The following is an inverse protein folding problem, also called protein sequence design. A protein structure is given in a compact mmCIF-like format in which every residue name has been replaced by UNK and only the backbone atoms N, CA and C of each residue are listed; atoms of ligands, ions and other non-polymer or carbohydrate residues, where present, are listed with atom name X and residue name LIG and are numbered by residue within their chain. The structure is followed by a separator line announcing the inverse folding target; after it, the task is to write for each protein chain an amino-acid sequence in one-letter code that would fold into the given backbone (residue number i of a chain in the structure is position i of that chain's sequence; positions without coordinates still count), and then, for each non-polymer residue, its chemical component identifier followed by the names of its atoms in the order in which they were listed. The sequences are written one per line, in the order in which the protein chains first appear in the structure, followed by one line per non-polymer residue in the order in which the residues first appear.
data_IF_167905119462
#
_entry.id   IF_167905119462
#
_cell.length_a   1.000
_cell.length_b   1.000
_cell.length_c   1.000
_cell.angle_alpha   90.00
_cell.angle_beta   90.00
_cell.angle_gamma   90.00
#
_symmetry.space_group_name_H-M   'P 1'
#
loop_
_entity.id
_entity.type
_entity.pdbx_description
1 polymer ?
#
# COMPACT_ATOMS: atom_id res chain seq x y z
N UNK A 1 -21.15 8.06 -15.37
CA UNK A 1 -20.45 9.16 -15.55
C UNK A 1 -20.99 10.58 -16.19
N UNK A 2 -20.91 11.07 -15.49
CA UNK A 2 -21.27 12.82 -16.10
C UNK A 2 -20.34 13.73 -16.41
N UNK A 3 -20.29 13.85 -17.77
CA UNK A 3 -18.83 15.11 -18.09
C UNK A 3 -19.67 16.16 -18.57
N UNK A 4 -19.10 16.92 -18.64
CA UNK A 4 -19.42 19.02 -19.14
C UNK A 4 -18.74 18.73 -20.23
N UNK A 5 -20.31 19.30 -20.96
CA UNK A 5 -19.80 18.85 -22.88
C UNK A 5 -18.62 19.89 -23.07
N UNK A 6 -18.73 21.41 -22.10
CA UNK A 6 -17.83 22.33 -22.64
C UNK A 6 -16.44 22.47 -22.69
N UNK A 7 -16.40 21.55 -20.97
CA UNK A 7 -15.03 21.33 -20.36
C UNK A 7 -13.82 20.22 -20.86
N UNK A 8 -15.07 19.61 -21.04
CA UNK A 8 -15.01 17.87 -21.55
C UNK A 8 -14.41 17.22 -19.77
N UNK A 9 -14.82 17.97 -18.35
CA UNK A 9 -14.16 17.96 -17.45
C UNK A 9 -15.47 16.68 -16.55
N UNK A 10 -14.87 16.12 -16.14
CA UNK A 10 -15.93 14.54 -15.27
C UNK A 10 -16.33 15.36 -13.96
N UNK A 11 -17.87 15.61 -14.14
CA UNK A 11 -18.72 16.33 -12.50
C UNK A 11 -18.36 15.25 -12.31
N UNK A 12 -19.10 13.81 -12.63
CA UNK A 12 -19.03 12.70 -11.47
C UNK A 12 -19.24 11.66 -12.18
N UNK A 13 -18.35 11.10 -11.62
CA UNK A 13 -18.12 9.10 -11.87
C UNK A 13 -19.01 8.34 -10.42
N UNK A 14 -19.39 7.16 -10.90
CA UNK A 14 -19.97 6.61 -10.01
C UNK A 14 -19.50 4.90 -10.51
N UNK A 15 -19.14 4.06 -9.57
CA UNK A 15 -18.73 3.07 -9.70
C UNK A 15 -20.03 2.02 -9.21
N UNK A 16 -20.99 1.19 -9.55
CA UNK A 16 -21.98 0.82 -8.62
C UNK A 16 -21.23 -0.58 -8.18
N UNK A 17 -20.47 -1.29 -9.08
CA UNK A 17 -19.43 -2.41 -8.57
C UNK A 17 -18.76 -2.29 -7.21
N UNK A 18 -18.35 -0.95 -6.72
CA UNK A 18 -17.24 -0.65 -5.67
C UNK A 18 -18.27 0.30 -4.66
N UNK A 19 -19.75 0.79 -5.32
CA UNK A 19 -20.32 1.62 -4.14
C UNK A 19 -19.58 3.22 -4.53
N UNK A 20 -18.14 3.61 -5.18
CA UNK A 20 -17.63 4.55 -5.24
C UNK A 20 -18.54 6.03 -5.77
N UNK A 21 -18.64 6.67 -5.34
CA UNK A 21 -18.91 7.91 -5.63
C UNK A 21 -18.02 9.01 -5.81
N UNK A 22 -17.96 9.53 -6.14
CA UNK A 22 -16.87 11.24 -6.92
C UNK A 22 -17.55 12.05 -7.53
N UNK A 23 -17.70 13.38 -7.20
CA UNK A 23 -18.54 14.57 -7.65
C UNK A 23 -17.82 15.54 -7.28
N UNK A 24 -17.62 16.25 -8.26
CA UNK A 24 -16.90 17.85 -8.11
C UNK A 24 -18.35 18.70 -7.75
N UNK A 25 -17.64 19.41 -6.90
CA UNK A 25 -19.01 20.05 -6.11
C UNK A 25 -18.75 21.88 -6.53
N UNK A 26 -17.40 22.07 -6.85
CA UNK A 26 -16.83 23.47 -7.42
C UNK A 26 -16.10 23.46 -8.39
N UNK A 27 -16.51 23.92 -9.93
CA UNK A 27 -15.74 23.69 -10.51
C UNK A 27 -14.76 25.19 -11.21
N UNK A 28 -14.11 25.77 -10.94
CA UNK A 28 -13.59 27.37 -11.78
C UNK A 28 -12.65 27.02 -13.47
N UNK A 29 -13.29 27.25 -14.21
CA UNK A 29 -12.25 26.58 -15.32
C UNK A 29 -11.58 28.34 -15.10
N UNK A 30 -10.29 28.61 -15.84
CA UNK A 30 -9.57 29.52 -16.02
C UNK A 30 -9.47 29.40 -17.40
N UNK A 31 -9.41 30.42 -18.21
CA UNK A 31 -9.00 30.70 -19.53
C UNK A 31 -7.16 30.66 -19.73
N UNK A 32 -6.96 30.86 -18.63
CA UNK A 32 -5.09 30.94 -18.26
C UNK A 32 -4.79 30.83 -16.77
N UNK A 33 -3.70 29.63 -16.09
CA UNK A 33 -3.43 29.43 -15.06
C UNK A 33 -2.17 30.69 -14.96
N UNK A 34 -2.25 31.16 -13.95
CA UNK A 34 -0.75 31.87 -13.88
C UNK A 34 0.47 31.21 -13.86
N UNK A 35 1.20 31.13 -14.51
CA UNK A 35 2.62 30.51 -14.83
C UNK A 35 3.46 29.93 -13.70
N UNK A 36 3.25 30.71 -12.03
CA UNK A 36 3.41 30.44 -11.23
C UNK A 36 2.58 29.04 -10.66
N UNK A 37 1.82 28.60 -10.90
CA UNK A 37 1.59 27.61 -10.75
C UNK A 37 2.48 26.19 -11.23
N UNK A 38 2.54 26.13 -12.39
CA UNK A 38 3.53 25.51 -13.31
C UNK A 38 4.95 25.63 -12.90
N UNK A 39 5.29 26.78 -11.65
CA UNK A 39 6.50 26.82 -11.73
C UNK A 39 7.11 25.68 -10.72
N UNK A 40 8.00 24.89 -10.98
CA UNK A 40 8.75 24.08 -10.21
C UNK A 40 8.77 24.08 -8.95
N UNK A 41 7.82 23.50 -7.89
CA UNK A 41 7.84 23.37 -6.50
C UNK A 41 9.71 23.61 -6.22
N UNK A 42 9.88 24.58 -5.41
CA UNK A 42 11.45 24.56 -5.00
C UNK A 42 11.70 23.20 -3.98
N UNK A 43 12.34 22.27 -5.19
CA UNK A 43 13.23 21.04 -4.53
C UNK A 43 13.56 21.37 -3.26
N UNK A 44 12.72 21.13 -1.75
CA UNK A 44 13.23 20.84 -0.38
C UNK A 44 14.47 19.79 0.14
N UNK A 45 14.51 19.03 -1.34
CA UNK A 45 15.64 17.65 -1.02
C UNK A 45 14.35 16.34 -0.50
N UNK A 46 13.40 16.73 -0.23
CA UNK A 46 12.63 16.31 0.78
C UNK A 46 12.22 14.86 -0.47
N UNK A 47 12.33 14.56 -1.69
CA UNK A 47 11.53 14.16 -2.75
C UNK A 47 13.00 12.85 -2.82
N UNK A 48 14.54 13.83 -2.81
CA UNK A 48 15.39 12.95 -2.69
C UNK A 48 16.05 12.28 -1.38
N UNK A 49 15.70 12.82 -0.42
CA UNK A 49 15.68 12.01 0.79
C UNK A 49 15.07 10.71 1.13
N UNK A 50 13.65 10.96 0.33
CA UNK A 50 12.50 9.84 0.61
C UNK A 50 13.00 8.73 -0.45
N UNK A 51 13.92 9.23 -1.83
CA UNK A 51 14.39 8.16 -2.42
C UNK A 51 15.59 7.40 -2.25
N UNK A 52 16.35 8.29 -1.56
CA UNK A 52 17.79 7.57 -0.64
C UNK A 52 17.38 6.77 0.43
N UNK A 53 15.85 7.49 0.84
CA UNK A 53 15.40 5.98 2.18
C UNK A 53 15.35 4.66 1.81
N UNK A 54 14.48 5.22 0.44
CA UNK A 54 13.88 3.78 -0.11
C UNK A 54 15.07 2.52 -0.60
N UNK A 55 16.00 3.02 -1.26
CA UNK A 55 16.90 2.82 -1.82
C UNK A 55 18.54 2.06 -0.80
N UNK A 56 17.98 2.57 0.50
CA UNK A 56 18.96 1.89 1.43
C UNK A 56 18.03 0.93 2.43
N UNK A 57 16.52 1.16 2.17
CA UNK A 57 15.75 0.06 2.83
C UNK A 57 15.66 -1.78 1.23
N UNK A 58 15.72 -1.38 0.49
CA UNK A 58 15.86 -2.31 -0.56
C UNK A 58 17.30 -2.71 -0.67
N UNK A 59 18.39 -1.98 -0.18
CA UNK A 59 19.89 -2.29 -0.37
C UNK A 59 19.65 -3.63 0.80
N UNK A 60 19.37 -2.88 2.03
CA UNK A 60 19.42 -3.43 3.00
C UNK A 60 18.58 -5.00 3.03
N UNK A 61 17.64 -5.00 2.38
CA UNK A 61 16.84 -5.98 2.51
C UNK A 61 17.25 -6.98 1.02
N UNK A 62 17.79 -6.94 0.44
CA UNK A 62 18.60 -8.07 -0.60
C UNK A 62 18.86 -8.94 -0.46
N UNK A 63 20.01 -8.89 0.35
CA UNK A 63 20.47 -10.23 1.12
C UNK A 63 20.06 -10.58 2.20
N UNK A 64 18.68 -10.07 3.15
CA UNK A 64 17.98 -10.81 4.02
C UNK A 64 16.73 -11.49 3.79
N UNK A 65 16.19 -12.11 4.41
CA UNK A 65 14.72 -13.10 3.87
C UNK A 65 13.98 -11.81 4.77
N UNK A 66 13.05 -11.90 3.93
CA UNK A 66 11.56 -11.28 4.16
C UNK A 66 10.57 -12.10 4.62
N UNK A 67 9.77 -11.69 4.92
CA UNK A 67 8.69 -12.53 6.08
C UNK A 67 7.34 -12.53 5.26
N UNK A 68 7.75 -13.23 4.09
CA UNK A 68 7.06 -13.58 3.13
C UNK A 68 5.90 -15.02 3.64
N UNK A 69 4.78 -14.73 4.09
CA UNK A 69 4.07 -15.95 3.52
C UNK A 69 3.68 -17.19 2.61
N UNK A 70 4.09 -17.99 3.04
CA UNK A 70 4.43 -19.39 1.67
C UNK A 70 2.75 -19.63 1.91
N UNK A 71 1.97 -19.77 2.51
CA UNK A 71 0.35 -19.83 2.86
C UNK A 71 -0.52 -19.07 1.48
N UNK A 72 0.46 -17.85 0.80
CA UNK A 72 -0.54 -17.34 0.03
C UNK A 72 -1.08 -17.48 -0.88
N UNK A 73 -2.62 -17.38 -0.96
CA UNK A 73 -3.38 -17.63 -1.87
C UNK A 73 -3.31 -17.23 -3.35
N UNK A 74 -2.15 -18.05 -4.26
CA UNK A 74 -1.87 -17.18 -5.27
C UNK A 74 -0.45 -17.25 -5.52
N UNK A 75 0.34 -17.59 -6.55
CA UNK A 75 1.48 -17.33 -6.80
C UNK A 75 2.24 -16.14 -6.74
N UNK A 76 3.12 -15.78 -6.02
CA UNK A 76 3.92 -14.47 -5.65
C UNK A 76 4.82 -14.98 -6.82
N UNK A 77 5.46 -13.13 -7.04
CA UNK A 77 6.43 -12.98 -8.05
C UNK A 77 7.69 -12.73 -7.47
N UNK A 78 8.49 -11.90 -7.36
CA UNK A 78 9.95 -11.29 -6.28
C UNK A 78 9.20 -10.42 -5.37
N UNK A 79 8.78 -11.00 -3.98
CA UNK A 79 8.61 -9.63 -3.01
C UNK A 79 10.15 -9.28 -2.54
N UNK A 80 9.37 -7.76 -2.14
CA UNK A 80 10.41 -6.57 -1.89
C UNK A 80 10.25 -5.72 -1.12
N UNK A 81 11.52 -5.24 -0.53
CA UNK A 81 10.93 -4.19 1.04
C UNK A 81 10.81 -2.75 -0.21
N UNK A 82 9.43 -2.59 0.36
CA UNK A 82 9.47 -0.77 -1.01
C UNK A 82 9.20 -0.03 0.65
N UNK A 83 9.07 -0.25 1.55
CA UNK A 83 9.51 0.74 3.06
C UNK A 83 10.10 -0.22 4.31
N UNK A 84 10.58 0.75 4.82
CA UNK A 84 10.84 0.06 6.23
C UNK A 84 12.05 1.17 7.13
N UNK A 85 12.16 0.87 8.38
CA UNK A 85 12.80 1.03 9.18
C UNK A 85 13.95 0.15 10.08
N UNK A 86 15.47 -0.36 9.86
CA UNK A 86 15.85 -1.70 10.23
C UNK A 86 16.45 -1.24 11.77
N UNK A 87 16.20 -0.41 11.97
CA UNK A 87 16.50 0.45 13.75
C UNK A 87 15.66 0.01 14.29
N UNK A 88 13.69 -0.06 14.06
CA UNK A 88 12.60 -0.06 14.90
C UNK A 88 12.31 -1.15 14.45
N UNK A 89 12.79 -1.99 13.37
CA UNK A 89 11.74 -3.47 12.72
C UNK A 89 10.45 -2.90 11.77
N UNK A 90 10.57 -1.50 12.06
CA UNK A 90 9.38 -1.64 10.66
C UNK A 90 9.82 -2.19 9.17
N UNK A 91 8.69 -2.40 8.61
CA UNK A 91 9.24 -2.83 7.26
C UNK A 91 7.53 -3.19 6.63
N UNK A 92 7.65 -3.03 5.50
CA UNK A 92 6.50 -2.68 4.31
C UNK A 92 6.96 -4.22 3.03
N UNK A 93 6.43 -4.93 2.56
CA UNK A 93 7.14 -5.61 1.83
C UNK A 93 5.60 -5.68 0.66
N UNK A 94 6.37 -5.49 -0.02
CA UNK A 94 5.43 -5.92 -1.48
C UNK A 94 5.12 -6.88 -1.74
N UNK A 95 4.65 -8.02 -1.60
CA UNK A 95 4.24 -9.13 -2.54
C UNK A 95 4.15 -9.77 -3.61
N UNK A 96 4.21 -8.87 -4.82
CA UNK A 96 3.83 -8.53 -6.12
C UNK A 96 3.11 -10.04 -6.59
N UNK A 97 1.91 -10.01 -6.37
CA UNK A 97 0.79 -11.08 -6.64
C UNK A 97 0.86 -10.83 -7.94
N UNK A 98 1.02 -12.03 -8.42
CA UNK A 98 0.25 -12.37 -9.60
C UNK A 98 -0.64 -12.74 -10.15
N UNK A 99 -0.98 -12.08 -11.32
CA UNK A 99 -2.67 -11.64 -11.62
C UNK A 99 -3.26 -13.23 -11.61
N UNK A 100 -4.94 -13.26 -10.87
CA UNK A 100 -5.10 -14.60 -11.08
C UNK A 100 -6.56 -14.34 -11.17
N UNK A 101 -7.42 -15.46 -11.80
CA UNK A 101 -9.15 -15.28 -11.53
C UNK A 101 -9.38 -15.44 -9.77
N UNK A 102 -10.34 -14.37 -9.11
CA UNK A 102 -10.98 -14.45 -7.96
C UNK A 102 -9.93 -14.41 -6.88
N UNK A 103 -8.80 -13.85 -7.26
CA UNK A 103 -7.68 -13.51 -5.93
C UNK A 103 -7.27 -12.30 -6.02
N UNK A 104 -7.00 -11.59 -5.03
CA UNK A 104 -6.42 -10.22 -5.00
C UNK A 104 -5.34 -10.19 -6.02
N UNK A 105 -5.37 -8.96 -6.46
CA UNK A 105 -5.05 -7.87 -7.52
C UNK A 105 -3.72 -7.54 -7.11
N UNK A 106 -3.08 -7.19 -5.71
CA UNK A 106 -1.83 -6.88 -5.62
C UNK A 106 -2.45 -6.90 -3.90
N UNK A 107 -0.74 -6.90 -2.96
CA UNK A 107 -1.00 -6.81 -1.49
C UNK A 107 0.37 -6.78 -0.97
N UNK A 108 0.43 -5.76 -0.06
CA UNK A 108 1.58 -5.47 0.82
C UNK A 108 0.80 -5.94 2.34
N UNK A 109 2.05 -6.28 3.00
CA UNK A 109 2.47 -6.71 3.75
C UNK A 109 3.31 -6.01 4.74
N UNK A 110 2.44 -5.30 6.09
CA UNK A 110 3.22 -4.38 6.81
C UNK A 110 3.86 -5.03 8.32
N UNK A 111 4.93 -5.09 8.98
CA UNK A 111 5.17 -5.24 9.77
C UNK A 111 5.52 -4.02 11.31
N UNK A 112 5.01 -3.63 11.86
CA UNK A 112 5.13 -2.15 12.74
C UNK A 112 5.21 -2.59 14.12
N UNK A 113 6.28 -2.06 15.14
CA UNK A 113 6.42 -1.82 16.24
C UNK A 113 5.07 -1.36 16.66
N UNK A 114 4.61 -2.05 18.13
CA UNK A 114 3.11 -1.84 18.74
C UNK A 114 3.90 -0.46 19.32
N UNK A 115 4.68 0.18 19.79
CA UNK A 115 5.23 1.23 20.21
C UNK A 115 5.01 2.49 19.03
N UNK A 116 4.88 2.08 18.04
CA UNK A 116 4.80 3.58 17.00
C UNK A 116 3.33 3.74 16.68
N UNK A 117 2.91 4.96 15.59
CA UNK A 117 1.68 5.65 15.33
C UNK A 117 1.55 4.41 13.84
N UNK A 118 0.32 4.35 14.12
CA UNK A 118 -0.32 3.36 13.04
C UNK A 118 0.47 3.70 11.32
N UNK A 119 1.26 2.97 10.85
CA UNK A 119 1.25 3.36 9.48
C UNK A 119 0.19 3.08 8.05
N UNK A 120 -0.24 4.40 8.02
CA UNK A 120 -1.40 4.43 7.06
C UNK A 120 -0.75 4.26 5.96
N UNK A 121 -0.18 3.73 5.03
CA UNK A 121 0.08 4.14 3.29
C UNK A 121 -1.38 4.67 2.87
N UNK A 122 -0.63 5.60 1.90
CA UNK A 122 -1.99 6.10 0.96
C UNK A 122 -3.11 5.21 0.27
N UNK A 123 -2.59 4.24 0.06
CA UNK A 123 -4.04 2.59 0.09
C UNK A 123 -4.86 2.65 0.68
N UNK A 124 -4.63 3.32 2.22
CA UNK A 124 -5.90 2.79 3.02
C UNK A 124 -6.91 3.80 3.11
N UNK A 125 -6.94 4.73 2.30
CA UNK A 125 -7.97 5.78 1.95
C UNK A 125 -8.15 5.01 0.42
N UNK A 126 -7.84 3.96 0.03
CA UNK A 126 -8.29 3.51 -1.88
C UNK A 126 -9.77 2.30 -0.98
N UNK A 127 -10.82 3.03 -1.68
CA UNK A 127 -11.87 1.96 -1.79
C UNK A 127 -11.85 0.62 -2.02
N UNK A 128 -10.88 0.30 -2.95
CA UNK A 128 -10.64 -1.03 -3.43
C UNK A 128 -9.51 -2.09 -2.56
N UNK A 129 -9.35 -1.02 -1.33
CA UNK A 129 -8.14 -1.86 -0.59
C UNK A 129 -8.50 -2.29 0.69
N UNK A 130 -8.80 -3.74 0.99
CA UNK A 130 -9.23 -4.30 2.29
C UNK A 130 -8.03 -4.17 3.13
N UNK A 131 -7.76 -4.34 4.75
CA UNK A 131 -7.04 -4.19 5.69
C UNK A 131 -7.87 -5.29 6.59
N UNK A 132 -6.25 -5.68 6.76
CA UNK A 132 -6.66 -7.28 7.71
C UNK A 132 -5.58 -7.02 8.76
N UNK A 133 -6.00 -6.54 10.33
CA UNK A 133 -4.95 -6.53 11.27
C UNK A 133 -4.81 -7.67 12.16
N UNK A 134 -3.54 -7.78 12.79
CA UNK A 134 -3.49 -8.71 14.06
C UNK A 134 -2.05 -7.85 14.51
N UNK A 135 -1.87 -9.09 15.67
CA UNK A 135 -0.80 -8.65 16.81
C UNK A 135 -0.55 -10.04 17.58
N UNK A 136 0.85 -10.13 17.41
CA UNK A 136 1.58 -11.11 17.90
C UNK A 136 2.21 -11.14 19.63
N UNK A 137 2.22 -9.79 19.72
CA UNK A 137 3.05 -9.32 21.67
C UNK A 137 3.98 -8.30 20.92
N UNK A 138 4.74 -8.30 19.85
CA UNK A 138 5.76 -7.63 19.87
C UNK A 138 5.29 -6.80 18.39
N UNK A 139 4.63 -7.21 17.25
CA UNK A 139 4.59 -6.23 16.35
C UNK A 139 3.25 -6.78 15.85
N UNK A 140 2.06 -5.10 15.26
CA UNK A 140 1.23 -4.99 14.87
C UNK A 140 1.46 -5.30 13.05
N UNK A 141 0.61 -6.20 12.77
CA UNK A 141 0.60 -6.96 10.99
C UNK A 141 -0.36 -6.12 10.54
N UNK A 142 -0.21 -5.77 9.58
CA UNK A 142 -1.42 -5.20 8.47
C UNK A 142 -1.19 -5.87 6.94
N UNK A 143 -2.11 -6.78 6.67
CA UNK A 143 -2.51 -7.06 5.24
C UNK A 143 -3.19 -6.09 4.76
N UNK A 144 -2.81 -5.59 3.62
CA UNK A 144 -3.37 -4.20 2.40
C UNK A 144 -3.35 -5.44 1.44
N UNK A 145 -4.98 -5.60 0.73
CA UNK A 145 -5.11 -6.68 -0.15
C UNK A 145 -5.95 -5.78 -1.13
N UNK A 146 -5.35 -5.00 -2.76
CA UNK A 146 -6.33 -4.93 -3.37
C UNK A 146 -7.19 -6.04 -4.51
N UNK A 147 -8.28 -5.04 -4.66
CA UNK A 147 -9.60 -6.07 -5.76
C UNK A 147 -10.17 -7.23 -4.63
N UNK A 148 -9.97 -8.07 -4.34
CA UNK A 148 -10.65 -8.81 -3.62
C UNK A 148 -10.09 -8.76 -1.83
N UNK A 149 -11.08 -8.91 -0.67
CA UNK A 149 -10.29 -9.38 0.79
C UNK A 149 -9.67 -10.66 0.67
N UNK A 150 -8.81 -11.09 1.34
CA UNK A 150 -8.80 -12.07 1.88
C UNK A 150 -10.31 -12.81 2.52
N UNK A 151 -10.56 -14.67 2.40
CA UNK A 151 -11.85 -14.74 3.44
C UNK A 151 -10.99 -15.01 4.59
N UNK A 152 -11.45 -15.78 5.65
CA UNK A 152 -10.77 -15.61 6.90
C UNK A 152 -9.81 -16.70 6.93
N UNK A 153 -10.80 -17.46 6.37
CA UNK A 153 -9.67 -19.06 6.38
C UNK A 153 -8.19 -18.78 5.65
N UNK A 154 -7.97 -17.91 5.00
CA UNK A 154 -6.71 -17.38 4.11
C UNK A 154 -6.04 -16.61 5.24
N UNK A 155 -6.73 -15.74 5.56
CA UNK A 155 -6.16 -14.62 6.58
C UNK A 155 -5.17 -15.70 7.22
N UNK A 156 -5.84 -16.48 8.45
CA UNK A 156 -5.75 -17.61 9.62
C UNK A 156 -4.42 -18.26 8.80
N UNK A 157 -4.17 -18.93 7.93
CA UNK A 157 -3.54 -19.43 7.02
C UNK A 157 -1.81 -18.76 7.31
N UNK A 158 -2.35 -17.21 6.56
CA UNK A 158 -1.20 -16.20 6.68
C UNK A 158 -0.28 -15.63 7.87
N UNK A 159 -1.71 -15.28 9.02
CA UNK A 159 -1.19 -14.84 10.21
C UNK A 159 -0.37 -16.23 10.70
N UNK A 160 -0.58 -17.23 11.15
CA UNK A 160 -0.17 -18.38 11.36
C UNK A 160 1.49 -18.76 10.51
N UNK A 161 1.83 -18.36 9.67
CA UNK A 161 2.92 -18.61 9.29
C UNK A 161 3.57 -17.57 9.62
N UNK A 162 3.16 -16.40 9.81
CA UNK A 162 4.18 -15.24 9.78
C UNK A 162 4.10 -15.75 11.26
N UNK A 163 3.43 -16.18 12.59
CA UNK A 163 4.02 -16.04 13.81
C UNK A 163 5.08 -17.02 13.63
N UNK A 164 4.82 -18.16 12.65
CA UNK A 164 6.02 -18.89 12.72
C UNK A 164 7.81 -18.41 12.72
N UNK A 165 7.41 -17.79 11.42
CA UNK A 165 8.66 -17.42 10.79
C UNK A 165 9.35 -16.44 11.08
N UNK A 166 8.60 -15.48 12.11
CA UNK A 166 9.34 -14.43 12.78
C UNK A 166 10.13 -15.02 14.17
N UNK A 167 9.39 -15.93 14.48
CA UNK A 167 10.37 -16.85 16.06
C UNK A 167 11.85 -17.30 15.40
N UNK A 168 12.50 -17.01 14.19
CA UNK A 168 13.62 -16.76 13.90
C UNK A 168 14.49 -15.77 13.28
N UNK A 169 14.13 -14.79 13.56
CA UNK A 169 14.55 -13.49 13.16
C UNK A 169 15.60 -12.75 14.15
N UNK A 170 16.78 -12.55 13.95
CA UNK A 170 17.54 -11.82 14.90
C UNK A 170 16.36 -10.00 15.12
N UNK A 171 16.31 -9.70 16.78
CA UNK A 171 15.69 -9.16 17.35
C UNK A 171 16.27 -7.57 16.88
#
# INVERSE_FOLDING_TARGET
MTVDDESGVVLRAHSPATGYLEELTDLRVHRALPDSLFADPVDDGSDRAELRRYEQIRAHYRQRPLPVPGAWPGALGSPSAIDGDPVSGFLVVDLEVQPSVGLPTGAQLIRQPLAEPGYDGGWAADPGTYLHRWQDGRWQWTIAVTGRPLTPAQLAAVAEELATSVSGWPG
#
